data_IF_050250558036
#
_entry.id   IF_050250558036
#
_cell.length_a   1.000
_cell.length_b   1.000
_cell.length_c   1.000
_cell.angle_alpha   90.00
_cell.angle_beta   90.00
_cell.angle_gamma   90.00
#
_symmetry.space_group_name_H-M   'P 1'
#
loop_
_entity.id
_entity.type
_entity.pdbx_description
1 polymer ?
#
# COMPACT_ATOMS: atom_id res chain seq x y z
N UNK A 1 -19.11 -1.06 -1.62
CA UNK A 1 -18.65 -2.92 -1.51
C UNK A 1 -18.29 -3.14 -2.57
N UNK A 2 -17.86 -2.64 -4.02
CA UNK A 2 -16.87 -3.21 -5.14
C UNK A 2 -15.51 -3.40 -5.10
N UNK A 3 -14.85 -2.23 -4.72
CA UNK A 3 -13.33 -2.77 -4.93
C UNK A 3 -12.30 -3.56 -4.03
N UNK A 4 -12.83 -4.43 -3.24
CA UNK A 4 -12.34 -5.86 -2.78
C UNK A 4 -12.41 -6.73 -3.79
N UNK A 5 -13.97 -7.08 -3.87
CA UNK A 5 -14.37 -7.69 -5.42
C UNK A 5 -13.58 -7.63 -6.27
N UNK A 6 -13.04 -6.69 -7.06
CA UNK A 6 -12.76 -6.75 -7.89
C UNK A 6 -10.80 -6.99 -8.07
N UNK A 7 -10.79 -6.79 -6.73
CA UNK A 7 -8.92 -6.70 -6.17
C UNK A 7 -9.00 -8.15 -6.19
N UNK A 8 -10.01 -8.89 -5.57
CA UNK A 8 -9.77 -10.54 -5.37
C UNK A 8 -10.36 -11.42 -6.68
N UNK A 9 -10.87 -10.80 -7.37
CA UNK A 9 -10.99 -11.14 -8.72
C UNK A 9 -10.27 -10.98 -9.81
N UNK A 10 -9.54 -10.09 -9.94
CA UNK A 10 -7.62 -9.91 -10.64
C UNK A 10 -7.00 -10.39 -10.36
N UNK A 11 -6.84 -10.82 -8.89
CA UNK A 11 -5.70 -11.46 -8.18
C UNK A 11 -5.74 -12.97 -8.37
N UNK A 12 -7.33 -13.56 -8.25
CA UNK A 12 -7.77 -14.77 -8.09
C UNK A 12 -7.57 -15.44 -10.07
N UNK A 13 -7.89 -14.27 -10.98
CA UNK A 13 -7.57 -14.52 -12.57
C UNK A 13 -6.11 -14.65 -12.62
N UNK A 14 -5.12 -13.90 -12.02
CA UNK A 14 -4.00 -14.02 -11.86
C UNK A 14 -3.15 -15.22 -11.78
N UNK A 15 -3.33 -15.48 -10.99
CA UNK A 15 -2.84 -16.78 -10.30
C UNK A 15 -3.72 -17.88 -11.10
N UNK A 16 -4.95 -17.68 -11.76
CA UNK A 16 -5.53 -18.52 -12.59
C UNK A 16 -4.43 -18.69 -13.78
N UNK A 17 -4.15 -17.74 -14.32
CA UNK A 17 -3.34 -17.66 -15.35
C UNK A 17 -1.95 -18.15 -15.41
N UNK A 18 -1.89 -17.96 -13.94
CA UNK A 18 -0.11 -18.55 -13.86
C UNK A 18 -0.18 -19.82 -13.81
N UNK A 19 -1.03 -20.58 -13.21
CA UNK A 19 -1.09 -21.78 -12.77
C UNK A 19 -1.73 -22.21 -15.06
N UNK A 20 -2.39 -21.73 -15.66
CA UNK A 20 -2.34 -22.35 -16.67
C UNK A 20 -1.53 -22.15 -17.71
N UNK A 21 -0.26 -20.96 -17.98
CA UNK A 21 0.91 -20.87 -17.91
C UNK A 21 2.40 -22.02 -17.60
N UNK A 22 1.75 -22.66 -15.70
CA UNK A 22 2.62 -23.67 -15.77
C UNK A 22 2.34 -25.27 -16.48
N UNK A 23 1.10 -25.30 -16.95
CA UNK A 23 -0.03 -26.49 -17.78
C UNK A 23 0.48 -26.27 -18.96
N UNK A 24 0.69 -25.24 -19.26
CA UNK A 24 0.51 -24.77 -21.17
C UNK A 24 0.56 -26.51 -21.78
N UNK A 25 2.26 -27.39 -21.19
CA UNK A 25 2.68 -28.39 -21.88
C UNK A 25 1.49 -29.44 -21.64
N UNK A 26 0.69 -29.42 -20.99
CA UNK A 26 -0.51 -30.44 -20.74
C UNK A 26 -1.76 -30.00 -21.51
N UNK A 27 -2.17 -28.75 -21.72
CA UNK A 27 -3.43 -28.36 -22.06
C UNK A 27 -3.40 -27.67 -23.29
N UNK A 28 -2.39 -26.93 -24.15
CA UNK A 28 -1.79 -26.53 -25.70
C UNK A 28 -0.54 -27.28 -26.20
N UNK A 29 -0.38 -28.70 -26.42
CA UNK A 29 0.47 -29.25 -26.91
C UNK A 29 0.45 -28.68 -28.71
N UNK A 30 -0.42 -27.92 -29.29
CA UNK A 30 0.20 -26.94 -30.80
C UNK A 30 0.17 -25.71 -30.44
N UNK A 31 0.38 -25.31 -29.27
CA UNK A 31 1.31 -23.89 -29.01
C UNK A 31 2.73 -23.90 -28.97
N UNK A 32 3.48 -24.01 -29.76
CA UNK A 32 4.67 -24.14 -29.76
C UNK A 32 5.34 -22.92 -29.07
N UNK A 33 5.23 -22.55 -27.51
CA UNK A 33 6.01 -21.68 -27.00
C UNK A 33 7.82 -21.91 -27.01
N UNK A 34 8.43 -21.08 -26.83
CA UNK A 34 9.96 -20.68 -26.93
C UNK A 34 9.96 -21.39 -25.58
N UNK A 35 10.99 -22.25 -25.52
CA UNK A 35 11.87 -22.47 -24.39
C UNK A 35 11.86 -21.28 -23.39
N UNK A 36 12.01 -20.67 -23.44
CA UNK A 36 12.55 -19.42 -22.64
C UNK A 36 11.21 -18.77 -21.92
N UNK A 37 9.88 -19.31 -22.24
CA UNK A 37 8.87 -19.34 -21.44
C UNK A 37 8.51 -20.28 -19.79
N UNK A 38 9.01 -21.50 -20.53
CA UNK A 38 9.20 -22.76 -19.45
C UNK A 38 10.17 -22.03 -18.03
N UNK A 39 11.34 -21.40 -18.63
CA UNK A 39 12.33 -21.29 -17.72
C UNK A 39 11.58 -19.62 -16.55
N UNK A 40 11.14 -19.10 -16.98
CA UNK A 40 10.16 -17.97 -16.57
C UNK A 40 9.32 -17.79 -16.05
N UNK A 41 8.52 -18.35 -16.47
CA UNK A 41 6.87 -18.60 -15.96
C UNK A 41 6.94 -19.38 -14.14
N UNK A 42 8.59 -19.48 -13.86
CA UNK A 42 8.39 -20.14 -12.34
C UNK A 42 8.94 -19.27 -11.58
N UNK A 43 9.59 -18.22 -11.72
CA UNK A 43 10.18 -16.86 -11.27
C UNK A 43 9.58 -15.94 -11.64
N UNK A 44 8.27 -15.55 -11.86
CA UNK A 44 7.61 -14.32 -12.03
C UNK A 44 6.57 -14.43 -10.95
N UNK A 45 5.89 -15.52 -9.80
CA UNK A 45 5.62 -14.78 -8.33
C UNK A 45 6.75 -14.24 -7.52
N UNK A 46 7.95 -14.41 -7.73
CA UNK A 46 9.21 -14.02 -7.10
C UNK A 46 9.49 -12.56 -7.66
N UNK A 47 9.38 -12.11 -9.25
CA UNK A 47 9.46 -10.70 -9.27
C UNK A 47 8.15 -9.68 -8.94
N UNK A 48 7.55 -10.78 -8.99
CA UNK A 48 5.85 -9.52 -8.09
C UNK A 48 6.15 -9.84 -6.85
N UNK A 49 6.62 -10.35 -5.76
CA UNK A 49 7.06 -10.26 -4.75
C UNK A 49 8.19 -8.75 -4.59
N UNK A 50 8.86 -9.01 -5.52
CA UNK A 50 10.45 -8.15 -5.34
C UNK A 50 9.72 -6.84 -5.62
N UNK A 51 8.58 -6.53 -6.39
CA UNK A 51 7.84 -5.45 -7.04
C UNK A 51 7.30 -4.75 -6.31
N UNK A 52 5.92 -5.42 -5.50
CA UNK A 52 5.21 -5.14 -4.35
C UNK A 52 6.42 -5.13 -2.99
N UNK A 53 7.20 -5.17 -3.03
CA UNK A 53 8.40 -5.46 -1.53
C UNK A 53 8.39 -3.46 -1.96
N UNK A 54 9.21 -3.23 -2.95
CA UNK A 54 10.34 -1.70 -3.53
C UNK A 54 8.84 -0.88 -2.96
N UNK A 55 7.61 -1.27 -3.54
CA UNK A 55 6.72 -0.04 -4.07
C UNK A 55 5.81 0.17 -2.80
N UNK A 56 6.09 -0.79 -1.78
CA UNK A 56 5.58 -0.77 -0.29
C UNK A 56 6.66 -0.36 0.82
N UNK A 57 7.91 -0.28 0.11
CA UNK A 57 9.14 0.63 1.12
C UNK A 57 9.27 1.82 0.46
N UNK A 58 8.67 2.12 -0.88
CA UNK A 58 9.01 3.11 -1.25
C UNK A 58 7.84 4.52 -0.75
N UNK A 59 6.52 3.44 -1.14
CA UNK A 59 5.57 4.29 -0.32
C UNK A 59 5.47 4.53 1.49
N UNK A 60 6.38 3.77 1.98
CA UNK A 60 6.88 4.07 3.82
C UNK A 60 7.40 5.16 3.75
N UNK A 61 8.83 5.23 2.82
CA UNK A 61 9.73 6.05 2.62
C UNK A 61 9.07 7.62 2.36
N UNK A 62 8.05 7.39 1.67
CA UNK A 62 7.67 8.93 1.36
C UNK A 62 7.43 9.53 2.05
N UNK A 63 6.24 8.74 2.99
CA UNK A 63 5.60 9.11 3.45
C UNK A 63 6.44 9.84 4.97
N UNK A 64 7.38 8.71 5.15
CA UNK A 64 8.61 9.13 6.25
C UNK A 64 9.34 10.52 6.36
N UNK A 65 9.36 10.95 4.41
CA UNK A 65 10.13 11.49 4.27
C UNK A 65 9.22 13.23 4.25
N UNK A 66 7.87 12.85 3.93
CA UNK A 66 6.55 13.89 3.71
C UNK A 66 6.13 14.18 5.53
N UNK A 67 6.44 13.57 6.35
CA UNK A 67 6.15 13.95 7.52
C UNK A 67 6.63 15.10 8.58
N UNK A 68 7.52 15.85 7.52
CA UNK A 68 8.21 17.27 7.50
C UNK A 68 7.07 18.29 8.21
N UNK A 69 6.93 18.87 9.49
CA UNK A 69 6.17 19.70 10.28
C UNK A 69 5.02 19.76 10.43
N UNK A 70 4.05 19.46 11.38
CA UNK A 70 2.81 20.14 11.50
C UNK A 70 2.78 21.58 12.37
N UNK A 71 3.31 22.25 11.68
CA UNK A 71 3.34 23.36 12.69
C UNK A 71 2.13 23.97 12.46
N UNK A 72 1.31 23.45 11.37
CA UNK A 72 0.06 24.02 11.37
C UNK A 72 -0.89 23.21 13.03
N UNK A 73 -1.14 22.09 13.28
CA UNK A 73 -1.63 20.90 13.86
C UNK A 73 -0.60 21.85 15.29
N UNK A 74 0.59 22.20 15.65
CA UNK A 74 0.55 22.58 16.93
C UNK A 74 0.35 24.32 17.47
N UNK A 75 0.39 24.91 15.86
CA UNK A 75 -0.26 25.83 16.04
C UNK A 75 -1.59 26.03 16.84
N UNK A 76 -2.39 25.15 15.86
CA UNK A 76 -4.03 24.73 16.82
C UNK A 76 -4.02 25.25 17.84
N UNK A 77 -3.43 23.69 18.39
CA UNK A 77 -3.49 23.22 20.00
C UNK A 77 -2.98 24.03 20.74
N UNK A 78 -1.89 25.43 20.63
CA UNK A 78 -1.73 26.00 21.24
C UNK A 78 -2.14 27.39 21.27
N UNK A 79 -3.07 27.57 20.53
CA UNK A 79 -4.38 28.34 20.41
C UNK A 79 -5.51 28.15 21.36
N UNK A 80 -5.99 26.46 21.18
CA UNK A 80 -6.78 26.15 22.12
C UNK A 80 -6.48 26.31 23.72
N UNK A 81 -5.05 25.51 23.67
CA UNK A 81 -4.88 26.13 25.69
C UNK A 81 -4.68 27.39 25.57
N UNK A 82 -4.43 28.54 24.83
CA UNK A 82 -4.40 30.00 25.19
C UNK A 82 -6.01 30.56 25.42
N UNK A 83 -7.27 30.04 24.59
CA UNK A 83 -8.29 30.28 24.84
C UNK A 83 -8.98 29.34 26.18
N UNK A 84 -8.98 28.10 26.29
CA UNK A 84 -8.80 27.31 27.58
C UNK A 84 -8.01 28.01 29.33
N UNK A 85 -6.91 28.70 29.39
CA UNK A 85 -6.34 29.36 30.19
C UNK A 85 -7.41 30.31 30.15
N UNK A 86 -7.64 31.34 29.28
CA UNK A 86 -8.82 32.27 29.52
C UNK A 86 -9.85 32.01 30.06
N UNK A 87 -10.66 31.17 29.85
CA UNK A 87 -11.40 30.59 30.22
C UNK A 87 -11.48 30.37 31.64
N UNK A 88 -10.55 29.42 32.07
CA UNK A 88 -10.09 29.24 33.35
C UNK A 88 -9.75 30.40 34.41
N UNK A 89 -9.63 31.46 33.82
CA UNK A 89 -8.75 32.76 34.64
C UNK A 89 -10.59 33.81 34.59
N UNK A 90 -11.09 33.40 33.43
CA UNK A 90 -12.58 33.84 33.87
C UNK A 90 -13.27 33.28 34.85
N UNK A 91 -13.18 31.93 35.26
CA UNK A 91 -13.99 30.89 35.95
C UNK A 91 -13.05 31.48 37.54
N UNK A 92 -11.78 32.29 37.52
CA UNK A 92 -11.32 32.80 39.09
C UNK A 92 -10.47 31.69 39.33
N UNK A 93 -10.12 30.37 38.33
CA UNK A 93 -8.83 29.49 38.68
C UNK A 93 -7.88 30.16 37.96
N UNK A 94 -6.34 29.84 38.96
CA UNK A 94 -5.19 30.45 38.53
C UNK A 94 -4.60 29.81 38.09
N UNK A 95 -4.30 29.63 37.04
CA UNK A 95 -3.14 28.72 36.21
C UNK A 95 -1.75 29.31 35.54
N UNK A 96 -0.99 28.91 35.99
CA UNK A 96 0.47 29.00 35.91
C UNK A 96 1.03 28.33 34.71
#
# INVERSE_FOLDING_TARGET
MGRAQTLALVAGAGTIAWVLLMLHATFLPFLGLPKYVDEVAPVLPLWGLVAFGSYSLASIGYALVTFGDCPEAHLSLMKEITEAKIDLKRRGIQVN
#
